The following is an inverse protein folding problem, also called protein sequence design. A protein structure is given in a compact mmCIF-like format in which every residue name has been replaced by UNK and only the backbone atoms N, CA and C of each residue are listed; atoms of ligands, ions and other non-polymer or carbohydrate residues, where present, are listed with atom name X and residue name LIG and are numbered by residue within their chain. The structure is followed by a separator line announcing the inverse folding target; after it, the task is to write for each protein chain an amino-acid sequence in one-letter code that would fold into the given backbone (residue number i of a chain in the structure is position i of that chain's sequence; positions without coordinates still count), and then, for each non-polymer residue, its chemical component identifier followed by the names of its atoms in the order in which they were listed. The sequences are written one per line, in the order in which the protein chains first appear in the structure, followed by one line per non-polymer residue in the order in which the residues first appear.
data_IF_345060864327
#
_entry.id   IF_345060864327
#
_cell.length_a   1.000
_cell.length_b   1.000
_cell.length_c   1.000
_cell.angle_alpha   90.00
_cell.angle_beta   90.00
_cell.angle_gamma   90.00
#
_symmetry.space_group_name_H-M   'P 1'
#
loop_
_entity.id
_entity.type
_entity.pdbx_description
1 polymer ?
#
# COMPACT_ATOMS: atom_id res chain seq x y z
N UNK A 1 -28.14 -1.09 12.81
CA UNK A 1 -27.46 0.05 13.00
C UNK A 1 -26.42 0.17 14.00
N UNK A 2 -24.90 -0.36 14.10
CA UNK A 2 -24.05 -0.05 15.10
C UNK A 2 -23.43 1.27 14.43
N UNK A 3 -23.07 2.26 15.55
CA UNK A 3 -22.96 3.65 15.54
C UNK A 3 -20.97 3.38 15.22
N UNK A 4 -20.69 3.64 14.03
CA UNK A 4 -19.56 3.54 13.12
C UNK A 4 -18.74 4.97 13.07
N UNK A 5 -19.67 6.05 14.05
CA UNK A 5 -19.61 6.99 14.46
C UNK A 5 -17.85 7.39 15.19
N UNK A 6 -17.91 6.62 15.44
CA UNK A 6 -16.04 7.04 16.11
C UNK A 6 -14.82 6.60 14.91
N UNK A 7 -15.58 5.75 14.18
CA UNK A 7 -14.19 5.77 13.02
C UNK A 7 -13.90 7.02 12.45
N UNK A 8 -15.42 7.85 12.00
CA UNK A 8 -14.98 8.74 11.29
C UNK A 8 -14.40 10.16 11.97
N UNK A 9 -13.68 10.01 12.75
CA UNK A 9 -13.31 10.91 13.71
C UNK A 9 -11.46 10.84 13.10
N UNK A 10 -11.11 9.96 13.06
CA UNK A 10 -9.73 10.01 12.16
C UNK A 10 -9.74 10.14 10.77
N UNK A 11 -10.39 10.17 10.20
CA UNK A 11 -10.65 10.36 8.65
C UNK A 11 -10.09 12.06 8.64
N UNK A 12 -10.02 12.96 9.48
CA UNK A 12 -10.18 14.20 8.99
C UNK A 12 -8.63 14.84 8.86
N UNK A 13 -7.73 13.75 9.42
CA UNK A 13 -6.30 14.60 10.13
C UNK A 13 -5.35 13.44 8.90
N UNK A 14 -5.62 12.66 7.82
CA UNK A 14 -4.78 11.86 6.97
C UNK A 14 -4.48 12.80 5.76
N UNK A 15 -4.74 14.18 5.36
CA UNK A 15 -5.87 14.70 4.31
C UNK A 15 -4.02 15.34 4.21
N UNK A 16 -2.80 15.06 4.32
CA UNK A 16 -1.26 16.16 4.38
C UNK A 16 -0.78 14.91 3.71
N UNK A 17 0.09 14.93 2.34
CA UNK A 17 0.97 14.62 1.99
C UNK A 17 0.81 13.18 0.87
N UNK A 18 -0.25 13.35 -0.26
CA UNK A 18 0.18 11.90 -1.44
C UNK A 18 1.36 12.80 -2.33
N UNK A 19 2.23 13.29 -1.62
CA UNK A 19 3.58 13.66 -2.43
C UNK A 19 4.92 13.56 -2.07
N UNK A 20 4.95 13.20 0.06
CA UNK A 20 5.90 13.19 0.38
C UNK A 20 7.05 11.75 -0.16
N UNK A 21 7.83 11.84 -0.78
CA UNK A 21 8.71 11.44 -1.69
C UNK A 21 9.55 10.77 -0.20
N UNK A 22 8.97 10.14 0.03
CA UNK A 22 10.57 9.64 1.57
C UNK A 22 10.46 7.93 2.16
N UNK A 23 10.78 7.44 1.30
CA UNK A 23 11.75 5.68 1.16
C UNK A 23 12.49 6.75 2.44
N UNK A 24 13.18 7.59 2.19
CA UNK A 24 14.48 7.80 2.80
C UNK A 24 14.07 9.20 3.32
N UNK A 25 14.39 9.55 4.83
CA UNK A 25 14.37 10.82 5.19
C UNK A 25 15.13 12.09 4.83
N UNK A 26 13.85 13.07 4.47
CA UNK A 26 14.54 13.95 4.11
C UNK A 26 15.81 14.66 4.35
N UNK A 27 15.85 14.50 5.95
CA UNK A 27 17.28 15.13 6.07
C UNK A 27 18.11 14.05 5.56
N UNK A 28 18.32 12.42 5.45
CA UNK A 28 19.65 12.33 4.84
C UNK A 28 19.52 12.66 3.44
N UNK A 29 18.20 12.98 2.52
CA UNK A 29 18.53 13.62 1.41
C UNK A 29 19.23 15.08 1.42
N UNK A 30 18.73 15.65 2.07
CA UNK A 30 19.65 17.11 2.15
C UNK A 30 20.85 16.79 2.76
N UNK A 31 21.63 15.87 3.31
CA UNK A 31 22.76 15.59 4.11
C UNK A 31 23.66 15.53 2.62
N UNK A 32 23.32 14.61 1.96
CA UNK A 32 23.27 13.83 0.90
C UNK A 32 23.62 14.67 -0.65
N UNK A 33 22.83 15.89 -0.09
CA UNK A 33 22.94 16.42 -1.94
C UNK A 33 24.39 18.10 -0.79
N UNK A 34 24.34 17.81 0.20
CA UNK A 34 25.18 19.11 0.85
C UNK A 34 26.35 18.15 0.75
N UNK A 35 26.51 17.14 1.00
CA UNK A 35 28.13 16.42 0.81
C UNK A 35 28.58 16.44 -0.62
N UNK A 36 27.43 16.20 -1.43
CA UNK A 36 27.70 16.40 -2.97
C UNK A 36 28.20 17.61 -3.36
N UNK A 37 27.19 18.42 -3.03
CA UNK A 37 28.30 20.38 -3.56
C UNK A 37 29.79 20.34 -2.64
N UNK A 38 29.92 20.37 -1.45
CA UNK A 38 30.98 19.79 -1.11
C UNK A 38 31.73 19.13 -1.83
N UNK A 39 32.10 18.23 -1.95
CA UNK A 39 33.11 17.44 -2.89
C UNK A 39 33.01 17.51 -4.12
N UNK A 40 31.90 18.02 -4.81
CA UNK A 40 31.95 18.78 -5.95
C UNK A 40 32.82 20.29 -6.61
N UNK A 41 32.85 20.80 -5.48
CA UNK A 41 32.91 22.23 -5.32
C UNK A 41 34.78 21.63 -5.56
N UNK A 42 35.06 20.96 -4.45
CA UNK A 42 36.26 20.61 -4.00
C UNK A 42 36.78 19.87 -5.43
N UNK A 43 36.18 19.28 -6.39
CA UNK A 43 36.63 18.53 -7.65
C UNK A 43 36.60 19.54 -8.50
N UNK A 44 35.56 20.53 -8.70
CA UNK A 44 36.24 21.81 -9.64
C UNK A 44 37.17 22.97 -9.34
N UNK A 45 37.73 22.68 -7.85
CA UNK A 45 38.61 23.34 -7.27
C UNK A 45 40.21 22.99 -7.98
N UNK A 46 40.47 21.59 -7.59
CA UNK A 46 41.31 20.49 -8.43
C UNK A 46 41.46 20.74 -9.47
N UNK A 47 40.51 20.78 -10.30
CA UNK A 47 40.37 20.67 -11.71
C UNK A 47 41.01 22.04 -12.36
N UNK A 48 40.52 22.94 -11.54
CA UNK A 48 41.23 24.58 -12.58
C UNK A 48 42.18 24.80 -11.93
N UNK A 49 42.88 24.45 -10.68
CA UNK A 49 44.31 24.49 -9.88
C UNK A 49 45.31 23.81 -10.73
N UNK A 50 45.22 22.47 -10.59
CA UNK A 50 45.99 20.82 -11.02
C UNK A 50 45.54 20.24 -12.55
N UNK A 51 44.48 21.22 -12.83
CA UNK A 51 44.17 20.49 -14.64
C UNK A 51 44.26 19.39 -14.50
N UNK A 52 43.84 18.56 -13.67
CA UNK A 52 43.60 17.13 -13.36
C UNK A 52 41.78 16.82 -13.36
N UNK A 53 41.26 16.46 -14.54
CA UNK A 53 39.60 16.26 -14.57
C UNK A 53 39.54 14.44 -13.78
N UNK A 54 40.22 13.81 -13.42
CA UNK A 54 40.22 12.68 -12.79
C UNK A 54 39.00 12.76 -11.46
N UNK A 55 39.36 13.66 -10.42
CA UNK A 55 38.83 13.91 -9.52
C UNK A 55 36.87 14.22 -9.91
N UNK A 56 36.83 15.38 -10.87
CA UNK A 56 35.72 15.85 -11.16
C UNK A 56 35.02 14.87 -11.84
N UNK A 57 35.31 13.65 -13.00
CA UNK A 57 34.34 13.07 -13.87
C UNK A 57 34.22 11.41 -12.42
N UNK A 58 35.09 11.70 -12.08
CA UNK A 58 34.95 10.48 -10.61
C UNK A 58 33.45 11.17 -9.69
N UNK A 59 33.27 12.07 -9.15
CA UNK A 59 32.61 13.13 -8.45
C UNK A 59 30.91 13.04 -9.50
N UNK A 60 31.41 13.59 -10.84
CA UNK A 60 29.77 13.16 -11.87
C UNK A 60 29.44 11.94 -11.69
N UNK A 61 30.79 10.74 -12.26
CA UNK A 61 30.42 9.48 -12.12
C UNK A 61 29.64 8.94 -10.52
N UNK A 62 29.95 9.46 -9.64
CA UNK A 62 29.27 9.04 -8.05
C UNK A 62 27.85 9.56 -8.13
N UNK A 63 27.57 10.73 -8.86
CA UNK A 63 26.31 11.56 -8.84
C UNK A 63 25.59 10.55 -9.49
N UNK A 64 25.88 9.52 -10.93
CA UNK A 64 25.07 9.24 -11.85
C UNK A 64 24.76 8.10 -11.11
N UNK A 65 25.51 7.09 -10.25
CA UNK A 65 25.46 5.98 -9.29
C UNK A 65 24.47 5.92 -8.32
N UNK A 66 24.45 7.36 -7.59
CA UNK A 66 23.20 7.70 -6.23
C UNK A 66 22.14 8.14 -6.98
N UNK A 67 21.94 8.84 -7.94
CA UNK A 67 20.40 9.25 -8.78
C UNK A 67 19.85 7.81 -9.32
N UNK A 68 20.63 6.74 -9.74
CA UNK A 68 20.36 5.39 -10.35
C UNK A 68 19.80 4.79 -9.33
N UNK A 69 20.62 4.72 -8.11
CA UNK A 69 19.74 4.14 -7.03
C UNK A 69 18.75 4.58 -6.11
N UNK A 70 18.66 6.05 -6.48
CA UNK A 70 17.82 6.88 -5.86
C UNK A 70 16.24 6.36 -6.74
N UNK A 71 16.53 6.75 -7.97
CA UNK A 71 15.46 6.07 -9.05
C UNK A 71 15.08 4.56 -8.87
N UNK A 72 15.94 3.84 -8.75
CA UNK A 72 15.64 2.41 -8.64
C UNK A 72 14.58 2.24 -7.39
N UNK A 73 14.99 2.93 -6.19
CA UNK A 73 14.56 2.87 -4.97
C UNK A 73 12.58 3.26 -5.32
N UNK A 74 12.26 4.19 -5.75
CA UNK A 74 11.36 5.10 -6.21
C UNK A 74 10.36 4.18 -6.88
N UNK A 75 10.99 3.44 -7.79
CA UNK A 75 10.36 2.82 -8.44
C UNK A 75 9.74 1.17 -7.83
N UNK A 76 10.66 1.03 -7.43
CA UNK A 76 10.31 -0.40 -6.83
C UNK A 76 9.58 -0.58 -5.45
N UNK A 77 9.29 0.78 -4.56
CA UNK A 77 8.35 1.37 -3.59
C UNK A 77 7.36 1.87 -4.10
N UNK A 78 6.59 2.15 -5.29
CA UNK A 78 5.58 1.85 -6.18
C UNK A 78 5.06 0.99 -6.50
N UNK A 79 6.24 0.00 -6.35
CA UNK A 79 5.06 -1.70 -6.12
C UNK A 79 4.88 -2.61 -4.92
N UNK A 80 5.23 -1.93 -3.97
CA UNK A 80 5.76 -2.75 -2.72
C UNK A 80 6.74 -3.66 -2.43
N UNK A 81 7.86 -3.68 -3.46
CA UNK A 81 8.40 -4.86 -3.80
C UNK A 81 9.55 -4.82 -2.28
N UNK A 82 10.00 -4.15 -1.41
CA UNK A 82 11.21 -4.57 -0.58
C UNK A 82 9.82 -5.46 0.55
N UNK A 83 8.80 -4.64 0.31
CA UNK A 83 7.42 -5.28 1.74
C UNK A 83 7.77 -6.97 1.41
N UNK A 84 7.28 -7.13 -0.24
CA UNK A 84 6.99 -8.34 -0.84
C UNK A 84 8.35 -9.35 -0.88
N UNK A 85 9.30 -9.22 -0.84
CA UNK A 85 10.41 -9.33 -0.89
C UNK A 85 10.99 -9.87 0.72
N UNK A 86 10.66 -9.38 1.32
CA UNK A 86 10.60 -9.15 3.20
C UNK A 86 9.62 -10.45 3.28
N UNK A 87 8.80 -10.42 2.69
CA UNK A 87 7.56 -11.81 2.98
C UNK A 87 7.74 -12.55 2.52
N UNK A 88 8.41 -12.53 1.12
CA UNK A 88 8.77 -14.34 0.40
C UNK A 88 10.17 -14.62 1.33
N UNK A 89 10.51 -13.74 1.83
CA UNK A 89 11.97 -14.50 2.68
C UNK A 89 11.74 -14.92 4.34
N UNK A 90 10.49 -14.32 4.51
CA UNK A 90 10.45 -14.67 5.93
C UNK A 90 9.37 -16.26 5.97
N UNK A 91 9.93 -17.07 6.83
CA UNK A 91 9.54 -18.63 6.51
C UNK A 91 7.97 -18.65 7.19
N UNK A 92 7.36 -19.44 7.08
CA UNK A 92 6.28 -19.52 7.50
C UNK A 92 5.88 -20.40 8.69
N UNK A 93 5.52 -19.95 9.98
CA UNK A 93 5.47 -20.29 11.24
C UNK A 93 4.45 -21.36 10.95
N UNK A 94 4.69 -22.41 12.49
CA UNK A 94 3.46 -23.13 12.68
C UNK A 94 2.86 -23.05 14.01
N UNK A 95 1.81 -22.81 13.70
CA UNK A 95 0.80 -22.21 15.35
C UNK A 95 1.15 -23.48 16.12
N UNK A 96 1.41 -24.58 16.06
CA UNK A 96 1.60 -25.40 16.93
C UNK A 96 2.77 -25.20 18.06
N UNK A 97 3.62 -25.04 17.21
CA UNK A 97 4.94 -25.02 18.12
C UNK A 97 5.80 -23.12 18.34
N UNK A 98 4.67 -22.55 17.36
CA UNK A 98 4.84 -21.14 18.01
C UNK A 98 5.04 -20.64 19.47
N UNK A 99 5.87 -20.11 19.72
CA UNK A 99 5.19 -19.03 21.41
C UNK A 99 4.68 -18.05 21.64
N UNK A 100 4.55 -18.00 22.21
CA UNK A 100 3.55 -16.81 22.78
C UNK A 100 4.56 -15.34 22.70
N UNK A 101 4.59 -14.04 21.77
CA UNK A 101 5.06 -12.85 21.70
C UNK A 101 5.48 -13.63 19.97
N UNK A 102 5.58 -14.19 19.47
CA UNK A 102 6.47 -14.36 18.69
C UNK A 102 5.95 -13.64 17.46
N UNK A 103 6.91 -13.11 16.46
CA UNK A 103 6.18 -12.98 15.07
C UNK A 103 6.09 -13.93 14.02
N UNK A 104 4.68 -14.40 14.20
CA UNK A 104 4.23 -15.43 12.76
C UNK A 104 4.17 -14.92 11.46
N UNK A 105 4.53 -15.81 10.55
CA UNK A 105 3.76 -15.65 9.25
C UNK A 105 2.78 -16.68 9.16
N UNK A 106 2.15 -16.98 8.87
CA UNK A 106 0.64 -17.62 8.87
C UNK A 106 -0.01 -17.70 7.50
N UNK A 107 -0.25 -18.50 6.67
CA UNK A 107 -1.01 -18.97 5.25
C UNK A 107 -2.58 -19.74 5.58
N UNK A 108 -3.65 -19.15 5.11
CA UNK A 108 -4.65 -19.72 5.54
C UNK A 108 -5.81 -19.36 4.20
N UNK A 109 -6.96 -20.06 4.84
CA UNK A 109 -8.40 -19.17 4.44
C UNK A 109 -9.29 -18.60 5.51
N UNK A 110 -9.18 -17.34 5.17
CA UNK A 110 -9.90 -16.49 5.99
C UNK A 110 -11.40 -16.84 6.38
N UNK A 111 -11.80 -16.78 7.42
CA UNK A 111 -13.15 -16.76 7.31
C UNK A 111 -13.72 -15.47 8.30
N UNK A 112 -15.39 -15.00 8.14
CA UNK A 112 -15.57 -13.97 8.99
C UNK A 112 -15.57 -13.87 10.31
N UNK A 113 -15.15 -12.75 11.44
CA UNK A 113 -15.82 -13.02 12.79
C UNK A 113 -17.08 -12.70 13.42
N UNK A 114 -17.37 -11.89 14.17
CA UNK A 114 -18.28 -11.08 14.58
C UNK A 114 -19.03 -10.27 13.89
N UNK A 115 -18.10 -9.75 13.13
CA UNK A 115 -18.47 -8.45 12.59
C UNK A 115 -18.02 -8.86 10.78
N UNK A 116 -19.15 -8.96 9.63
CA UNK A 116 -18.43 -9.13 8.18
C UNK A 116 -18.59 -7.55 7.69
N UNK A 117 -17.53 -7.11 6.63
CA UNK A 117 -17.67 -5.90 5.89
C UNK A 117 -18.42 -6.31 4.53
N UNK A 118 -18.97 -4.95 4.24
CA UNK A 118 -19.20 -5.00 2.49
C UNK A 118 -19.12 -4.50 1.97
N UNK A 119 -18.23 -4.47 0.68
CA UNK A 119 -17.56 -3.66 -0.14
C UNK A 119 -18.51 -2.69 -0.02
N UNK A 120 -17.71 -1.28 -0.60
CA UNK A 120 -18.10 0.17 -0.55
C UNK A 120 -19.10 0.65 -2.07
N UNK A 121 -18.45 0.11 -2.98
CA UNK A 121 -19.37 -0.09 -4.48
C UNK A 121 -19.74 -0.72 -4.62
N UNK A 122 -18.87 -1.94 -5.33
CA UNK A 122 -19.60 -3.45 -5.61
C UNK A 122 -20.45 -4.07 -4.47
N UNK A 123 -20.69 -4.21 -3.39
CA UNK A 123 -21.68 -4.18 -2.08
C UNK A 123 -21.30 -5.98 -2.02
N UNK A 124 -20.00 -6.17 -2.16
CA UNK A 124 -19.85 -7.57 -1.67
C UNK A 124 -19.94 -7.62 -0.61
N UNK A 125 -20.76 -8.98 -0.13
CA UNK A 125 -21.29 -9.13 1.33
C UNK A 125 -19.77 -9.81 1.78
N UNK A 126 -19.77 -10.06 2.97
CA UNK A 126 -18.69 -10.87 4.03
C UNK A 126 -17.24 -10.73 3.66
N UNK A 127 -16.84 -9.94 3.40
CA UNK A 127 -15.49 -9.32 3.55
C UNK A 127 -14.99 -9.21 4.96
N UNK A 128 -13.68 -9.76 5.14
CA UNK A 128 -13.20 -9.26 6.24
C UNK A 128 -12.03 -7.66 6.22
N UNK A 129 -11.58 -7.53 5.02
CA UNK A 129 -11.35 -6.18 4.73
C UNK A 129 -12.13 -5.37 3.35
N UNK A 130 -11.98 -4.18 3.08
CA UNK A 130 -12.46 -3.27 2.12
C UNK A 130 -11.79 -2.51 1.86
N UNK A 131 -11.51 -1.89 0.73
CA UNK A 131 -10.79 -0.82 0.60
C UNK A 131 -11.22 0.08 -1.06
N UNK A 132 -12.03 1.06 -1.15
CA UNK A 132 -12.06 2.14 -1.61
C UNK A 132 -10.97 3.46 -2.11
N UNK A 133 -10.37 3.49 -2.82
CA UNK A 133 -9.70 4.85 -3.54
C UNK A 133 -10.16 5.58 -4.89
N UNK A 134 -10.19 6.71 -4.50
CA UNK A 134 -11.30 7.27 -5.77
C UNK A 134 -10.08 8.30 -6.44
N UNK A 135 -9.09 8.18 -7.24
CA UNK A 135 -8.29 9.40 -7.92
C UNK A 135 -8.89 10.27 -8.84
N UNK A 136 -8.34 10.62 -9.06
CA UNK A 136 -8.96 12.35 -10.01
C UNK A 136 -7.91 12.72 -10.97
N UNK A 137 -7.75 13.16 -11.37
CA UNK A 137 -7.19 13.54 -12.95
C UNK A 137 -6.72 14.23 -12.39
N UNK A 138 -5.61 15.61 -11.96
CA UNK A 138 -5.50 17.05 -11.90
C UNK A 138 -4.82 17.10 -12.95
N UNK A 139 -4.67 18.74 -13.61
CA UNK A 139 -4.38 19.01 -14.84
C UNK A 139 -2.80 20.25 -14.15
N UNK A 140 -1.49 19.67 -14.16
CA UNK A 140 -0.53 20.97 -13.86
C UNK A 140 -0.35 21.88 -14.92
N UNK A 141 -0.71 22.74 -14.74
CA UNK A 141 -0.05 24.16 -15.58
C UNK A 141 1.13 24.34 -15.35
N UNK A 142 2.62 23.80 -15.93
CA UNK A 142 3.27 24.41 -15.24
C UNK A 142 4.14 25.69 -16.11
N UNK A 143 3.64 26.93 -15.84
CA UNK A 143 4.38 28.29 -15.83
C UNK A 143 5.81 28.57 -16.15
N UNK A 144 6.60 27.62 -16.48
CA UNK A 144 7.86 27.58 -17.04
C UNK A 144 7.83 28.42 -18.27
N UNK A 145 8.51 29.57 -18.45
CA UNK A 145 8.66 30.27 -19.48
C UNK A 145 9.00 29.76 -20.97
N UNK A 146 9.17 28.83 -21.25
CA UNK A 146 9.63 28.06 -22.57
C UNK A 146 9.07 27.01 -22.70
N UNK A 147 8.09 26.15 -22.69
CA UNK A 147 7.52 24.83 -22.62
C UNK A 147 5.91 24.67 -22.15
N UNK A 148 5.28 24.84 -23.08
CA UNK A 148 3.20 24.76 -22.63
C UNK A 148 3.15 23.31 -22.41
N UNK A 149 3.85 22.12 -21.45
CA UNK A 149 3.80 20.87 -21.39
C UNK A 149 2.54 20.94 -20.19
N UNK A 150 1.29 20.61 -20.73
CA UNK A 150 -0.02 19.85 -20.10
C UNK A 150 0.79 18.39 -19.56
N UNK A 151 0.97 18.39 -18.30
CA UNK A 151 1.19 16.99 -17.92
C UNK A 151 -0.48 16.63 -16.95
N UNK A 152 -0.94 15.75 -17.28
CA UNK A 152 -1.73 14.79 -16.83
C UNK A 152 -1.61 13.95 -15.53
N UNK A 153 -1.50 13.79 -14.28
CA UNK A 153 -1.37 13.32 -13.38
C UNK A 153 -2.62 12.92 -12.30
N UNK A 154 -3.01 11.30 -12.08
CA UNK A 154 -3.66 10.83 -11.26
C UNK A 154 -3.59 10.94 -10.00
N UNK A 155 -4.27 11.95 -9.01
CA UNK A 155 -4.08 12.08 -8.11
C UNK A 155 -4.84 11.34 -6.93
N UNK A 156 -4.46 10.86 -5.67
CA UNK A 156 -5.72 10.07 -4.74
C UNK A 156 -6.42 11.29 -3.93
N UNK A 157 -7.79 11.64 -4.39
CA UNK A 157 -8.55 12.77 -3.86
C UNK A 157 -9.54 12.02 -2.54
N UNK A 158 -9.86 10.65 -2.66
CA UNK A 158 -10.51 9.86 -1.51
C UNK A 158 -9.88 8.32 -1.19
N UNK A 159 -9.33 7.91 -0.14
CA UNK A 159 -9.29 6.50 0.30
C UNK A 159 -10.20 6.41 1.99
N UNK A 160 -10.72 5.07 1.86
CA UNK A 160 -11.20 4.66 2.27
C UNK A 160 -10.78 2.83 2.82
N UNK A 161 -10.64 2.49 4.01
CA UNK A 161 -10.31 1.27 4.02
C UNK A 161 -10.41 0.80 5.51
N UNK A 162 -11.11 -0.87 5.41
CA UNK A 162 -12.22 -0.91 6.72
C UNK A 162 -11.36 -2.40 7.20
N UNK A 163 -11.10 -2.83 7.98
CA UNK A 163 -10.80 -4.13 8.59
C UNK A 163 -11.39 -4.37 9.53
N UNK A 164 -11.69 -6.14 9.88
CA UNK A 164 -12.72 -6.51 11.05
C UNK A 164 -11.75 -7.27 11.72
N UNK A 165 -11.99 -7.71 12.72
CA UNK A 165 -10.77 -9.78 13.36
C UNK A 165 -12.01 -10.22 12.17
N UNK A 166 -11.42 -11.46 11.82
CA UNK A 166 -11.60 -12.36 11.36
C UNK A 166 -10.63 -13.43 11.78
N UNK A 167 -11.21 -14.57 11.64
CA UNK A 167 -10.56 -16.07 12.11
C UNK A 167 -9.49 -16.81 10.44
N UNK A 168 -8.16 -17.28 11.12
CA UNK A 168 -7.74 -17.91 10.06
C UNK A 168 -7.38 -19.37 10.67
N UNK A 169 -7.54 -20.20 9.16
CA UNK A 169 -7.30 -21.53 9.14
C UNK A 169 -5.91 -22.18 8.66
N UNK A 170 -4.88 -22.14 9.24
CA UNK A 170 -3.82 -22.45 8.64
C UNK A 170 -3.56 -23.62 8.28
N UNK A 171 -2.95 -23.54 6.72
CA UNK A 171 -2.79 -24.65 5.72
C UNK A 171 -2.17 -25.73 5.68
N UNK A 172 -1.19 -25.22 7.17
CA UNK A 172 0.16 -26.38 7.83
C UNK A 172 -1.00 -27.13 8.98
N UNK A 173 -0.99 -26.93 10.18
CA UNK A 173 -0.95 -27.25 11.12
C UNK A 173 -2.66 -27.19 11.05
N UNK A 174 -3.70 -26.94 10.26
CA UNK A 174 -5.01 -26.83 10.22
C UNK A 174 -5.64 -26.33 12.21
N UNK A 175 -4.52 -25.43 12.69
CA UNK A 175 -4.95 -24.74 13.73
C UNK A 175 -5.91 -23.26 13.43
N UNK A 176 -7.15 -22.85 14.02
CA UNK A 176 -7.66 -21.53 13.72
C UNK A 176 -7.03 -21.31 14.86
N UNK A 177 -6.96 -19.58 14.49
CA UNK A 177 -6.62 -18.44 14.95
C UNK A 177 -7.51 -17.51 14.80
N UNK A 178 -7.55 -16.32 15.71
CA UNK A 178 -8.41 -15.34 16.06
C UNK A 178 -7.01 -14.21 15.10
N UNK A 179 -7.24 -13.48 14.08
CA UNK A 179 -6.47 -12.03 14.03
C UNK A 179 -7.14 -11.07 14.29
N UNK A 180 -6.47 -9.84 15.06
CA UNK A 180 -7.48 -8.68 15.31
C UNK A 180 -6.94 -7.71 14.55
N UNK A 181 -7.59 -7.97 13.73
CA UNK A 181 -7.58 -6.47 12.55
C UNK A 181 -8.24 -5.50 13.05
N UNK A 182 -9.57 -5.70 13.36
CA UNK A 182 -10.81 -5.22 13.87
C UNK A 182 -10.25 -3.46 14.17
N UNK A 183 -10.89 -2.40 14.97
CA UNK A 183 -11.24 -1.39 14.67
C UNK A 183 -10.12 -0.88 15.96
N UNK A 184 -9.25 -0.01 15.60
CA UNK A 184 -7.84 0.00 16.52
C UNK A 184 -6.48 -0.60 16.02
N UNK A 185 -6.97 -1.53 15.20
CA UNK A 185 -5.39 -2.26 15.06
C UNK A 185 -5.12 -1.42 13.52
N UNK A 186 -3.45 -1.21 13.28
CA UNK A 186 -3.09 -0.89 11.96
C UNK A 186 -2.91 -2.23 11.03
N UNK A 187 -3.36 -2.14 9.97
CA UNK A 187 -3.24 -3.30 8.57
C UNK A 187 -2.46 -2.30 7.81
N UNK A 188 -1.02 -3.24 7.19
CA UNK A 188 -0.73 -2.75 5.93
C UNK A 188 -1.49 -3.90 5.41
N UNK A 189 -2.07 -3.92 4.33
CA UNK A 189 -2.36 -4.74 3.57
C UNK A 189 -2.07 -4.64 1.84
N UNK A 190 -1.61 -6.06 1.26
CA UNK A 190 -1.11 -6.00 0.46
C UNK A 190 -1.96 -6.96 -1.11
N UNK A 191 -2.69 -6.11 -1.01
CA UNK A 191 -4.08 -6.50 -1.77
C UNK A 191 -4.24 -5.72 -3.77
N UNK A 192 -4.37 -6.51 -4.35
CA UNK A 192 -4.57 -6.03 -5.45
C UNK A 192 -6.12 -5.14 -5.38
N UNK A 193 -5.92 -4.21 -6.34
CA UNK A 193 -6.98 -2.83 -6.05
C UNK A 193 -7.41 -3.37 -7.68
N UNK A 194 -8.39 -3.20 -8.02
CA UNK A 194 -9.46 -3.28 -9.62
C UNK A 194 -10.03 -2.37 -9.86
N UNK A 195 -10.00 -1.85 -10.84
CA UNK A 195 -10.48 -0.36 -11.12
C UNK A 195 -11.86 -0.99 -12.10
N UNK A 196 -12.68 -0.29 -11.16
CA UNK A 196 -14.32 -0.73 -10.96
C UNK A 196 -14.75 0.46 -11.73
N UNK A 197 -14.34 1.54 -11.66
CA UNK A 197 -14.49 2.72 -13.13
C UNK A 197 -13.46 3.84 -13.28
N UNK A 198 -13.32 3.86 -14.32
CA UNK A 198 -12.77 4.61 -15.23
C UNK A 198 -13.43 6.00 -16.06
N UNK A 199 -13.39 7.09 -15.44
CA UNK A 199 -14.14 8.28 -16.38
C UNK A 199 -13.18 8.41 -17.45
N UNK A 200 -14.02 8.35 -18.80
CA UNK A 200 -13.20 9.20 -19.77
C UNK A 200 -13.62 10.33 -20.02
N UNK A 201 -13.04 11.25 -20.91
CA UNK A 201 -13.99 12.74 -21.27
C UNK A 201 -14.76 12.71 -22.17
N UNK A 202 -15.36 11.65 -22.73
CA UNK A 202 -16.28 11.90 -23.11
C UNK A 202 -17.32 11.03 -22.69
N UNK A 203 -17.76 10.58 -21.23
CA UNK A 203 -18.71 10.88 -20.50
C UNK A 203 -18.53 12.22 -19.93
N UNK A 204 -19.82 13.09 -20.02
CA UNK A 204 -19.87 14.13 -19.36
C UNK A 204 -20.96 14.30 -18.35
N UNK A 205 -21.41 13.25 -18.25
CA UNK A 205 -22.55 12.45 -16.76
C UNK A 205 -21.89 11.73 -16.26
N UNK A 206 -21.83 11.78 -14.85
CA UNK A 206 -21.36 10.07 -14.16
C UNK A 206 -22.30 9.77 -14.14
N UNK A 207 -22.73 8.43 -13.63
CA UNK A 207 -23.43 7.18 -13.61
C UNK A 207 -24.00 7.58 -12.25
N UNK A 208 -25.87 7.69 -12.11
CA UNK A 208 -26.39 7.79 -10.74
C UNK A 208 -26.15 7.27 -9.72
N UNK A 209 -25.54 6.16 -9.91
CA UNK A 209 -24.81 5.09 -8.81
C UNK A 209 -23.57 6.15 -8.22
N UNK A 210 -22.80 6.17 -9.21
CA UNK A 210 -21.19 7.16 -8.27
C UNK A 210 -21.66 8.47 -7.85
N UNK A 211 -22.48 8.80 -8.35
CA UNK A 211 -23.44 10.22 -8.18
C UNK A 211 -23.66 9.93 -6.73
N UNK A 212 -24.53 9.50 -6.45
CA UNK A 212 -25.33 9.09 -4.93
C UNK A 212 -24.07 8.65 -4.05
N UNK A 213 -23.34 7.35 -4.37
CA UNK A 213 -22.02 7.15 -3.75
C UNK A 213 -20.86 8.48 -3.27
N UNK A 214 -20.56 9.21 -4.42
CA UNK A 214 -20.09 10.45 -3.96
C UNK A 214 -20.75 11.27 -3.05
N UNK A 215 -21.86 11.65 -3.30
CA UNK A 215 -23.04 12.70 -2.72
C UNK A 215 -23.07 12.19 -0.57
N UNK A 216 -22.95 10.55 -0.84
CA UNK A 216 -22.99 9.99 0.55
C UNK A 216 -21.85 10.50 1.43
N UNK A 217 -20.61 10.67 0.92
CA UNK A 217 -19.15 11.03 1.69
C UNK A 217 -18.79 12.72 1.17
N UNK A 218 -19.92 12.95 1.04
CA UNK A 218 -19.55 14.85 0.57
C UNK A 218 -18.49 15.11 -0.19
N UNK A 219 -18.33 14.30 -1.17
CA UNK A 219 -17.07 14.29 -2.66
C UNK A 219 -17.99 15.18 -3.79
N UNK A 220 -17.37 15.77 -3.98
CA UNK A 220 -17.84 16.74 -5.43
C UNK A 220 -18.41 15.73 -6.64
N UNK A 221 -19.75 16.00 -6.62
CA UNK A 221 -20.59 14.54 -8.24
C UNK A 221 -20.98 15.77 -9.08
N UNK A 222 -19.57 17.04 -9.59
CA UNK A 222 -19.45 17.11 -10.90
C UNK A 222 -18.75 15.99 -11.91
N UNK A 223 -18.82 16.44 -13.06
CA UNK A 223 -18.45 15.44 -14.14
C UNK A 223 -16.99 16.14 -14.64
N UNK A 224 -16.32 14.93 -14.06
CA UNK A 224 -14.78 15.20 -14.04
C UNK A 224 -13.99 13.82 -14.29
N UNK A 225 -12.70 13.38 -14.87
CA UNK A 225 -11.81 12.44 -14.71
C UNK A 225 -11.71 11.63 -13.23
N UNK A 226 -12.82 10.47 -13.18
CA UNK A 226 -12.42 9.82 -12.21
C UNK A 226 -11.95 8.42 -12.32
N UNK A 227 -10.86 7.94 -11.81
CA UNK A 227 -11.28 6.34 -11.42
C UNK A 227 -11.85 6.18 -9.76
N UNK A 228 -12.07 4.82 -9.84
CA UNK A 228 -12.65 4.35 -8.80
C UNK A 228 -11.75 2.86 -8.59
N UNK A 229 -11.33 2.85 -7.83
CA UNK A 229 -10.75 1.48 -7.13
C UNK A 229 -11.07 0.80 -6.19
N UNK A 230 -11.01 -0.36 -6.18
CA UNK A 230 -11.79 -0.98 -5.09
C UNK A 230 -11.16 -2.39 -5.28
N UNK A 231 -10.91 -2.72 -3.84
CA UNK A 231 -10.28 -3.88 -3.41
C UNK A 231 -10.39 -4.65 -1.90
N UNK A 232 -11.23 -6.08 -1.90
CA UNK A 232 -11.58 -6.58 -0.81
C UNK A 232 -11.10 -7.81 -0.86
N UNK A 233 -11.03 -8.47 0.32
CA UNK A 233 -11.01 -10.00 0.43
C UNK A 233 -12.10 -10.55 1.19
N UNK A 234 -12.79 -11.58 0.49
CA UNK A 234 -14.15 -12.26 0.87
C UNK A 234 -13.21 -13.15 1.84
N UNK A 235 -14.65 -13.83 2.51
CA UNK A 235 -14.98 -15.10 3.40
C UNK A 235 -13.88 -16.60 2.71
N UNK A 236 -13.59 -17.35 3.21
CA UNK A 236 -13.21 -18.52 2.15
C UNK A 236 -11.87 -18.11 1.75
N UNK A 237 -10.97 -16.83 1.27
CA UNK A 237 -10.01 -16.01 0.35
C UNK A 237 -8.77 -17.03 0.95
N UNK A 238 -7.89 -17.09 0.49
CA UNK A 238 -6.53 -17.61 1.07
C UNK A 238 -5.65 -16.47 1.33
N UNK A 239 -5.29 -15.98 2.63
CA UNK A 239 -4.43 -15.12 2.89
C UNK A 239 -3.65 -15.67 4.11
N UNK A 240 -2.29 -14.62 3.36
CA UNK A 240 -1.17 -14.62 3.99
C UNK A 240 -0.77 -13.47 5.14
N UNK A 241 -1.35 -13.81 6.62
CA UNK A 241 -1.15 -12.86 7.80
C UNK A 241 0.29 -12.96 8.13
N UNK A 242 1.22 -12.12 8.73
CA UNK A 242 1.56 -11.45 9.81
C UNK A 242 1.63 -10.68 10.79
N UNK A 243 1.46 -11.20 11.90
CA UNK A 243 1.19 -10.41 13.49
C UNK A 243 2.26 -11.05 14.21
N UNK A 244 2.24 -10.31 15.20
CA UNK A 244 2.23 -11.31 16.96
C UNK A 244 1.64 -11.94 17.50
N UNK A 245 1.99 -13.10 17.15
CA UNK A 245 1.45 -14.60 17.93
C UNK A 245 1.11 -13.79 20.01
N UNK A 246 -0.20 -14.15 19.84
CA UNK A 246 -0.85 -14.42 21.53
C UNK A 246 -1.46 -15.37 21.67
N UNK A 247 -0.97 -15.74 22.72
CA UNK A 247 -1.70 -17.28 23.66
C UNK A 247 -2.18 -16.65 24.68
N UNK A 248 -3.58 -17.03 24.92
CA UNK A 248 -4.53 -17.24 25.94
C UNK A 248 -5.38 -18.27 26.44
N UNK A 249 -4.92 -19.21 27.46
CA UNK A 249 -5.67 -20.65 27.66
C UNK A 249 -6.66 -20.64 26.56
N UNK A 250 -5.61 -21.65 26.02
CA UNK A 250 -5.87 -21.92 24.19
C UNK A 250 -6.58 -21.49 23.21
N UNK A 251 -6.77 -19.94 23.50
CA UNK A 251 -7.13 -19.22 22.74
C UNK A 251 -5.80 -18.34 21.90
N UNK A 252 -5.76 -18.81 20.37
CA UNK A 252 -4.47 -18.69 19.84
C UNK A 252 -4.98 -17.23 18.78
N UNK A 253 -4.25 -16.03 19.50
CA UNK A 253 -4.21 -14.80 18.54
C UNK A 253 -3.52 -13.99 17.84
N UNK A 254 -3.77 -13.44 16.85
CA UNK A 254 -2.53 -13.07 16.14
C UNK A 254 -2.87 -11.51 15.69
N UNK A 255 -2.07 -10.72 16.90
CA UNK A 255 -2.34 -8.93 17.09
C UNK A 255 -1.15 -8.16 16.28
N UNK A 256 -1.32 -7.18 16.41
CA UNK A 256 -0.58 -6.19 15.70
C UNK A 256 0.85 -5.76 16.12
N UNK A 257 1.99 -6.04 16.10
CA UNK A 257 3.23 -5.78 16.56
C UNK A 257 3.00 -4.67 17.45
N UNK A 258 3.84 -4.25 18.66
CA UNK A 258 4.21 -3.02 19.05
C UNK A 258 4.68 -2.00 19.07
N UNK A 259 5.94 -2.68 18.10
CA UNK A 259 6.85 -2.18 17.19
C UNK A 259 6.99 -1.80 15.93
N UNK A 260 7.47 -0.87 15.42
CA UNK A 260 7.49 -1.31 13.76
C UNK A 260 8.57 -2.20 12.95
N UNK A 261 7.66 -3.56 12.27
CA UNK A 261 8.99 -4.30 11.68
C UNK A 261 9.42 -3.76 10.61
N UNK A 262 10.71 -3.92 10.66
CA UNK A 262 11.93 -3.20 9.86
C UNK A 262 12.02 -4.16 8.92
N UNK A 263 11.88 -4.01 7.49
CA UNK A 263 12.31 -5.40 6.62
C UNK A 263 13.81 -5.64 6.27
N UNK A 264 14.54 -4.32 6.84
CA UNK A 264 16.32 -4.75 7.39
C UNK A 264 16.60 -4.45 5.13
N UNK A 265 17.89 -3.89 5.51
CA UNK A 265 18.33 -3.06 4.70
C UNK A 265 18.72 -4.78 3.51
N UNK A 266 17.77 -4.29 2.54
CA UNK A 266 17.84 -5.32 1.10
C UNK A 266 19.26 -5.36 0.13
N UNK A 267 20.37 -5.06 0.33
CA UNK A 267 21.36 -4.53 0.08
C UNK A 267 21.47 -5.36 -1.38
N UNK A 268 21.47 -6.69 -1.39
CA UNK A 268 21.13 -7.53 -2.92
C UNK A 268 20.30 -7.13 -3.78
N UNK A 269 19.69 -6.30 -3.61
CA UNK A 269 18.20 -6.09 -4.35
C UNK A 269 18.46 -4.30 -4.48
N UNK A 270 19.68 -3.64 -3.90
CA UNK A 270 19.50 -2.48 -4.34
C UNK A 270 18.32 -1.37 -3.30
N UNK A 271 17.70 -2.11 -2.25
CA UNK A 271 16.40 -1.66 -1.98
C UNK A 271 17.01 -1.11 -0.11
N UNK A 272 16.08 0.36 -0.42
CA UNK A 272 16.06 0.37 0.86
C UNK A 272 15.58 0.00 2.28
N UNK A 273 15.74 0.09 3.73
CA UNK A 273 14.78 -0.54 4.73
C UNK A 273 13.26 0.20 4.46
N UNK A 274 12.09 -0.52 4.39
CA UNK A 274 11.00 -0.46 4.83
C UNK A 274 10.35 -0.58 5.91
N UNK A 275 10.09 0.30 6.91
CA UNK A 275 9.33 0.06 8.31
C UNK A 275 7.72 0.15 7.50
N UNK A 276 7.28 -1.17 8.09
CA UNK A 276 5.86 -1.25 8.28
C UNK A 276 4.88 -1.04 9.47
N UNK A 277 4.06 -0.61 9.54
CA UNK A 277 3.10 -0.86 10.98
C UNK A 277 2.12 -1.63 10.86
N UNK A 278 2.01 -2.26 11.88
CA UNK A 278 0.71 -3.04 11.68
C UNK A 278 0.85 -4.44 11.33
N UNK A 279 -0.11 -5.09 11.49
CA UNK A 279 -0.61 -6.63 11.02
C UNK A 279 -0.31 -6.38 9.25
N UNK A 280 0.81 -7.08 8.80
CA UNK A 280 0.45 -7.32 7.23
C UNK A 280 -0.69 -8.45 6.37
N UNK A 281 -1.18 -8.31 6.24
CA UNK A 281 -2.56 -9.06 5.05
C UNK A 281 -2.61 -9.36 3.54
N UNK A 282 -1.61 -10.12 3.26
CA UNK A 282 -1.53 -10.32 2.23
C UNK A 282 -2.51 -11.40 1.12
N UNK A 283 -2.91 -11.14 -0.22
CA UNK A 283 -3.59 -12.37 -0.67
C UNK A 283 -2.62 -12.63 -1.53
N UNK A 284 -2.15 -13.82 -1.84
CA UNK A 284 -1.40 -14.61 -2.81
C UNK A 284 -1.93 -14.23 -4.20
N UNK A 285 -1.60 -13.74 -5.28
CA UNK A 285 -2.12 -13.87 -6.82
C UNK A 285 -2.50 -15.04 -7.69
N UNK A 286 -2.36 -16.21 -7.03
CA UNK A 286 -3.26 -17.34 -7.52
C UNK A 286 -4.39 -17.44 -6.90
N UNK A 287 -4.92 -16.55 -5.80
CA UNK A 287 -6.50 -16.70 -5.57
C UNK A 287 -7.10 -15.49 -6.39
N UNK A 288 -6.75 -14.80 -6.67
CA UNK A 288 -7.34 -13.98 -7.67
C UNK A 288 -8.12 -14.03 -9.14
N UNK A 289 -7.30 -15.30 -9.59
CA UNK A 289 -7.74 -15.96 -11.05
C UNK A 289 -9.26 -16.67 -10.55
N UNK A 290 -9.40 -17.30 -9.13
CA UNK A 290 -10.48 -18.30 -8.65
C UNK A 290 -11.81 -17.42 -8.79
N UNK A 291 -11.56 -15.87 -8.30
CA UNK A 291 -12.69 -14.82 -8.70
C UNK A 291 -12.96 -14.75 -9.52
N UNK A 292 -12.40 -14.93 -10.95
CA UNK A 292 -12.65 -14.15 -11.59
C UNK A 292 -13.40 -15.24 -12.98
N UNK A 293 -13.14 -16.43 -12.33
CA UNK A 293 -13.86 -17.46 -13.05
C UNK A 293 -15.06 -17.53 -12.95
N UNK A 294 -15.54 -17.34 -11.33
CA UNK A 294 -16.86 -17.40 -10.92
C UNK A 294 -17.67 -16.11 -11.69
N UNK A 295 -17.40 -14.90 -12.05
CA UNK A 295 -17.99 -13.48 -12.66
C UNK A 295 -18.61 -14.37 -13.79
N UNK A 296 -17.50 -14.56 -14.91
CA UNK A 296 -17.30 -15.04 -16.04
C UNK A 296 -18.73 -15.85 -16.65
N UNK A 297 -19.30 -16.49 -15.44
CA UNK A 297 -20.97 -17.47 -16.05
C UNK A 297 -22.12 -16.37 -14.81
N UNK A 298 -22.31 -15.58 -15.94
CA UNK A 298 -23.82 -15.08 -15.61
C UNK A 298 -24.42 -15.22 -17.42
N UNK A 299 -24.80 -15.94 -17.87
CA UNK A 299 -25.59 -15.69 -19.23
C UNK A 299 -27.02 -14.52 -19.07
N UNK A 300 -26.85 -13.61 -19.65
CA UNK A 300 -27.56 -12.50 -20.39
C UNK A 300 -28.97 -13.25 -20.92
N UNK A 301 -29.77 -13.51 -19.98
CA UNK A 301 -31.15 -14.07 -20.19
C UNK A 301 -32.58 -12.71 -19.63
N UNK A 302 -33.10 -12.04 -20.70
CA UNK A 302 -34.34 -11.34 -20.85
C UNK A 302 -34.03 -9.69 -20.00
#
# INVERSE_FOLDING_TARGET
MNDLSNALTETHQNHRHCCNFEPIPTVALYILVFLFFVAFGFSIFILIVVHNAIFFISSLFLLALVLACLIWNVLNWSKNRAILIFLNSFPESDLSSAKDGQLVKITGSASCGDVSLESSFEKVPRCIYSSTCLYERRIFQSKAAFVNSRCYQWSLAYSERFSTDFYITDNKSGTRATVKAGSGAKVTPLIAESTIINTTSEHRVLSTYLRKWLGDRNLSTEARLLRLNEGYVKEGSLVTVIGLLHRNNDVVMIVQPPELISTGCLWKKLLFPVDIEGLILRVPESASIVGLTSISKRPSNE
#
